data_IF_686366255439
#
_entry.id   IF_686366255439
#
_cell.length_a   1.000
_cell.length_b   1.000
_cell.length_c   1.000
_cell.angle_alpha   90.00
_cell.angle_beta   90.00
_cell.angle_gamma   90.00
#
_symmetry.space_group_name_H-M   'P 1'
#
loop_
_entity.id
_entity.type
_entity.pdbx_description
1 polymer ?
#
# COMPACT_ATOMS: atom_id res chain seq x y z
N UNK A 1 23.15 47.17 -15.45
CA UNK A 1 23.60 45.72 -15.37
C UNK A 1 23.17 45.47 -13.85
N UNK A 2 22.37 45.34 -13.78
CA UNK A 2 21.43 43.79 -13.58
C UNK A 2 22.05 42.56 -13.31
N UNK A 3 22.51 42.40 -12.05
CA UNK A 3 22.55 40.89 -11.00
C UNK A 3 21.32 40.35 -11.04
N UNK A 4 21.04 39.52 -11.76
CA UNK A 4 19.93 38.38 -11.64
C UNK A 4 20.73 37.35 -10.95
N UNK A 5 19.90 37.71 -9.24
CA UNK A 5 19.99 36.53 -8.33
C UNK A 5 18.91 35.46 -9.08
N UNK A 6 19.21 34.77 -9.04
CA UNK A 6 18.46 33.50 -10.05
C UNK A 6 17.72 32.89 -8.23
N UNK A 7 16.31 33.13 -8.63
CA UNK A 7 15.34 32.38 -7.46
C UNK A 7 15.30 30.92 -8.02
N UNK A 8 16.31 29.96 -7.78
CA UNK A 8 15.72 28.71 -7.67
C UNK A 8 15.03 28.82 -6.83
N UNK A 9 13.99 28.18 -7.09
CA UNK A 9 12.69 27.69 -6.77
C UNK A 9 13.29 25.75 -6.68
N UNK A 10 12.90 25.48 -5.53
CA UNK A 10 13.24 24.06 -4.84
C UNK A 10 11.89 24.00 -5.99
N UNK A 11 12.01 22.41 -6.24
CA UNK A 11 10.85 21.35 -6.72
C UNK A 11 10.52 20.81 -5.55
N UNK A 12 9.42 21.80 -5.29
CA UNK A 12 8.61 21.19 -3.82
C UNK A 12 8.01 20.37 -4.84
N UNK A 13 7.56 19.08 -4.34
CA UNK A 13 6.54 18.12 -4.34
C UNK A 13 5.37 18.79 -4.41
N UNK A 14 4.69 19.22 -5.49
CA UNK A 14 3.60 19.45 -6.26
C UNK A 14 2.88 18.49 -6.66
N UNK A 15 1.85 17.76 -5.95
CA UNK A 15 0.59 16.76 -6.13
C UNK A 15 0.17 17.34 -7.58
N UNK A 16 -0.30 16.36 -8.67
CA UNK A 16 -0.69 17.24 -10.04
C UNK A 16 -1.99 18.28 -9.29
N UNK A 17 -1.83 19.26 -10.66
CA UNK A 17 -2.94 20.11 -9.73
C UNK A 17 -3.82 19.57 -11.06
N UNK A 18 -4.52 19.01 -10.48
CA UNK A 18 -5.97 18.24 -10.70
C UNK A 18 -7.58 18.93 -10.47
N UNK A 19 -8.04 19.44 -11.23
CA UNK A 19 -9.16 20.03 -11.32
C UNK A 19 -10.08 19.43 -10.09
N UNK A 20 -11.25 19.91 -8.99
CA UNK A 20 -10.72 19.70 -8.12
C UNK A 20 -12.49 18.12 -7.87
N UNK A 21 -12.77 17.95 -8.55
CA UNK A 21 -13.94 16.63 -8.95
C UNK A 21 -12.45 15.65 -9.60
N UNK A 22 -11.48 15.75 -9.80
CA UNK A 22 -10.24 14.64 -10.49
C UNK A 22 -9.69 14.47 -8.79
N UNK A 23 -9.13 15.62 -7.90
CA UNK A 23 -8.79 15.33 -6.84
C UNK A 23 -9.63 14.42 -5.99
N UNK A 24 -10.40 15.02 -6.28
CA UNK A 24 -11.54 14.24 -4.95
C UNK A 24 -11.68 12.47 -5.34
N UNK A 25 -12.30 11.93 -6.43
CA UNK A 25 -11.89 11.08 -7.05
C UNK A 25 -10.43 10.14 -6.96
N UNK A 26 -9.24 11.17 -7.43
CA UNK A 26 -7.86 10.36 -6.79
C UNK A 26 -8.14 10.01 -5.44
N UNK A 27 -8.32 10.57 -4.23
CA UNK A 27 -8.34 10.64 -2.93
C UNK A 27 -8.73 9.31 -2.72
N UNK A 28 -10.15 9.43 -2.98
CA UNK A 28 -11.49 7.96 -3.20
C UNK A 28 -10.73 7.15 -3.56
N UNK A 29 -9.96 7.37 -4.83
CA UNK A 29 -9.46 5.57 -5.37
C UNK A 29 -8.34 5.45 -4.08
N UNK A 30 -7.34 5.81 -3.77
CA UNK A 30 -6.69 6.02 -2.17
C UNK A 30 -7.30 5.51 -1.25
N UNK A 31 -8.37 6.01 -0.76
CA UNK A 31 -9.02 5.28 0.52
C UNK A 31 -9.63 3.54 -0.06
N UNK A 32 -10.16 3.37 -1.05
CA UNK A 32 -10.75 2.11 -1.52
C UNK A 32 -9.39 1.50 -1.83
N UNK A 33 -8.37 1.89 -1.97
CA UNK A 33 -7.64 0.76 -2.75
C UNK A 33 -6.53 0.39 -0.77
N UNK A 34 -6.61 0.87 0.10
CA UNK A 34 -6.44 0.81 1.41
C UNK A 34 -7.46 0.11 1.71
N UNK A 35 -8.51 0.43 2.29
CA UNK A 35 -9.84 -0.78 2.79
C UNK A 35 -9.81 -1.59 1.85
N UNK A 36 -9.59 -1.97 0.73
CA UNK A 36 -9.92 -3.12 -0.15
C UNK A 36 -8.48 -4.16 0.44
N UNK A 37 -7.45 -3.72 0.55
CA UNK A 37 -6.36 -4.72 1.54
C UNK A 37 -6.42 -4.97 2.60
N UNK A 38 -7.34 -3.83 3.19
CA UNK A 38 -7.44 -3.90 4.85
C UNK A 38 -8.38 -5.44 5.21
N UNK A 39 -9.84 -5.44 4.32
CA UNK A 39 -10.49 -6.74 4.15
C UNK A 39 -9.69 -7.72 3.98
N UNK A 40 -9.05 -7.82 2.47
CA UNK A 40 -8.02 -8.81 2.40
C UNK A 40 -7.36 -9.37 3.33
N UNK A 41 -6.36 -9.14 3.88
CA UNK A 41 -5.46 -8.87 5.10
C UNK A 41 -6.06 -9.67 6.56
N UNK A 42 -6.87 -8.77 6.62
CA UNK A 42 -7.54 -9.12 8.30
C UNK A 42 -8.47 -10.04 7.43
N UNK A 43 -9.21 -10.67 6.79
CA UNK A 43 -9.84 -11.64 6.53
C UNK A 43 -9.17 -13.13 6.05
N UNK A 44 -8.26 -12.88 5.85
CA UNK A 44 -7.11 -14.19 5.63
C UNK A 44 -6.35 -14.33 6.94
N UNK A 45 -6.40 -13.52 8.20
CA UNK A 45 -5.61 -13.55 9.51
C UNK A 45 -6.93 -13.90 9.76
N UNK A 46 -8.03 -13.99 9.93
CA UNK A 46 -9.15 -15.35 10.39
C UNK A 46 -9.48 -16.47 10.10
N UNK A 47 -9.45 -16.32 8.91
CA UNK A 47 -9.54 -17.48 8.18
C UNK A 47 -8.38 -18.77 8.13
N UNK A 48 -6.76 -18.03 8.40
CA UNK A 48 -5.84 -19.29 8.06
C UNK A 48 -5.04 -19.87 9.47
N UNK A 49 -5.71 -20.69 9.90
CA UNK A 49 -5.22 -21.43 11.45
C UNK A 49 -3.72 -21.39 11.19
N UNK A 50 -3.09 -21.33 12.32
CA UNK A 50 -1.49 -21.31 12.34
C UNK A 50 -1.08 -22.68 12.42
N UNK A 51 -1.54 -23.77 12.05
CA UNK A 51 -1.25 -25.35 12.36
C UNK A 51 -0.39 -25.90 11.43
N UNK A 52 0.04 -25.24 10.46
CA UNK A 52 1.15 -26.04 9.15
C UNK A 52 2.31 -24.96 9.35
N UNK A 53 3.45 -25.24 9.32
CA UNK A 53 4.67 -24.34 9.01
C UNK A 53 4.29 -22.96 8.22
N UNK A 54 4.11 -23.60 6.73
CA UNK A 54 3.78 -22.39 5.45
C UNK A 54 2.58 -21.53 6.49
N UNK A 55 1.49 -22.14 6.85
CA UNK A 55 0.08 -21.25 7.35
C UNK A 55 1.04 -20.31 8.64
N UNK A 56 1.57 -20.68 9.23
CA UNK A 56 2.61 -19.77 10.45
C UNK A 56 3.70 -18.46 9.61
N UNK A 57 4.08 -19.04 8.59
CA UNK A 57 5.11 -18.03 7.69
C UNK A 57 4.24 -16.86 7.42
N UNK A 58 2.61 -17.50 6.53
CA UNK A 58 2.08 -16.67 5.81
C UNK A 58 1.60 -15.49 6.73
N UNK A 59 1.02 -16.14 7.69
CA UNK A 59 0.47 -15.07 9.39
C UNK A 59 1.27 -14.06 9.49
N UNK A 60 2.47 -14.91 9.56
CA UNK A 60 3.54 -13.52 9.80
C UNK A 60 3.54 -12.96 8.83
N UNK A 61 3.64 -12.63 7.31
CA UNK A 61 3.90 -11.62 6.38
C UNK A 61 2.30 -10.64 6.60
N UNK A 62 1.12 -11.43 7.00
CA UNK A 62 -0.79 -11.08 6.93
C UNK A 62 0.01 -10.32 7.88
N UNK A 63 0.28 -10.10 9.07
CA UNK A 63 0.25 -9.60 10.35
C UNK A 63 1.43 -8.06 10.15
N UNK A 64 2.45 -8.33 9.27
CA UNK A 64 3.02 -7.17 9.00
C UNK A 64 2.71 -6.28 7.92
N UNK A 65 1.86 -7.08 6.76
CA UNK A 65 1.19 -6.00 6.12
C UNK A 65 0.25 -5.48 7.12
N UNK A 66 -0.82 -5.96 7.85
CA UNK A 66 -1.67 -5.71 8.62
C UNK A 66 -1.30 -3.93 9.58
N UNK A 67 0.07 -4.27 10.12
CA UNK A 67 0.85 -3.19 10.66
C UNK A 67 0.70 -2.23 9.28
N UNK A 68 1.39 -2.78 7.90
CA UNK A 68 2.05 -1.75 7.32
C UNK A 68 0.46 -0.79 6.70
N UNK A 69 -0.75 -1.13 7.14
CA UNK A 69 -2.14 -0.50 6.37
C UNK A 69 -2.51 0.54 7.32
N UNK A 70 -1.85 0.30 9.26
CA UNK A 70 -2.28 0.86 9.92
C UNK A 70 -1.28 1.89 10.07
N UNK A 71 -0.42 1.84 9.24
CA UNK A 71 1.11 2.87 9.33
C UNK A 71 0.51 3.91 8.59
N UNK A 72 0.16 3.00 7.59
CA UNK A 72 0.04 4.19 6.04
C UNK A 72 -1.57 4.85 6.27
N UNK A 73 -2.21 4.00 7.27
CA UNK A 73 -3.91 4.90 7.49
C UNK A 73 -3.43 6.10 8.53
N UNK A 74 -2.13 6.28 9.23
CA UNK A 74 -2.08 7.45 10.58
C UNK A 74 -1.36 8.40 9.70
N UNK A 75 -0.45 7.92 8.93
CA UNK A 75 0.60 8.72 7.86
C UNK A 75 -0.63 9.60 7.16
N UNK A 76 -1.54 9.09 6.74
CA UNK A 76 -2.67 10.15 5.62
C UNK A 76 -3.17 10.84 6.79
N UNK A 77 -3.97 10.63 7.79
CA UNK A 77 -4.59 11.21 8.63
C UNK A 77 -3.70 11.74 9.41
N UNK A 78 -2.01 11.74 9.82
CA UNK A 78 -1.41 12.58 10.64
C UNK A 78 -1.09 14.18 9.51
N UNK A 79 -1.06 13.65 8.16
CA UNK A 79 -0.79 15.05 7.30
C UNK A 79 0.81 14.88 6.94
N UNK A 80 1.32 13.60 7.35
CA UNK A 80 2.66 13.41 7.04
C UNK A 80 3.06 13.67 6.03
N UNK A 81 4.10 14.02 5.77
CA UNK A 81 5.26 13.99 4.47
C UNK A 81 5.31 13.25 3.16
N UNK A 82 4.84 13.60 2.48
CA UNK A 82 4.39 12.71 0.96
C UNK A 82 5.55 11.40 0.96
N UNK A 83 6.61 11.71 0.99
CA UNK A 83 8.20 10.73 1.69
C UNK A 83 7.75 9.70 2.03
N UNK A 84 6.80 9.88 3.51
CA UNK A 84 6.87 8.61 4.76
C UNK A 84 5.14 8.03 4.13
N UNK A 85 4.59 8.43 3.51
CA UNK A 85 3.21 7.69 2.87
C UNK A 85 3.48 7.10 1.55
N UNK A 86 4.43 7.55 1.03
CA UNK A 86 5.21 6.70 0.13
C UNK A 86 5.82 5.46 0.86
N UNK A 87 7.35 5.62 1.53
CA UNK A 87 7.70 4.63 1.91
C UNK A 87 6.51 3.59 3.07
N UNK A 88 5.96 3.88 3.64
CA UNK A 88 4.78 3.15 3.76
C UNK A 88 3.72 2.28 3.07
N UNK A 89 3.61 3.05 1.85
CA UNK A 89 2.72 1.97 1.17
C UNK A 89 3.90 1.28 0.23
N UNK A 90 5.22 1.66 -0.38
CA UNK A 90 6.23 0.59 -0.68
C UNK A 90 6.50 -0.66 -0.15
N UNK A 91 6.74 -0.22 1.58
CA UNK A 91 6.54 -1.15 1.98
C UNK A 91 5.33 -2.61 2.69
N UNK A 92 4.18 -2.04 2.42
CA UNK A 92 3.13 -2.85 2.61
C UNK A 92 2.74 -3.69 1.03
N UNK A 93 3.34 -2.87 -0.01
CA UNK A 93 3.47 -3.84 -1.26
C UNK A 93 4.39 -4.74 -1.63
N UNK A 94 5.80 -4.48 -1.01
CA UNK A 94 6.77 -5.62 -0.79
C UNK A 94 6.34 -6.74 0.14
N UNK A 95 5.66 -6.79 1.34
CA UNK A 95 5.17 -7.38 2.06
C UNK A 95 4.02 -8.65 1.86
N UNK A 96 3.36 -8.22 0.72
CA UNK A 96 2.49 -8.59 0.09
C UNK A 96 3.16 -8.97 -0.83
N UNK A 97 4.22 -8.82 -1.34
CA UNK A 97 4.89 -9.34 -2.95
C UNK A 97 5.33 -10.64 -2.33
N UNK A 98 5.98 -10.64 -1.01
CA UNK A 98 6.71 -11.75 -0.63
C UNK A 98 5.42 -12.68 -0.10
N UNK A 99 4.32 -12.39 0.63
CA UNK A 99 3.34 -13.61 0.66
C UNK A 99 2.87 -14.24 -0.17
N UNK A 100 2.53 -13.02 -1.53
CA UNK A 100 1.94 -13.78 -2.84
C UNK A 100 3.08 -15.11 -3.58
N UNK A 101 4.15 -14.17 -3.58
CA UNK A 101 5.01 -14.87 -4.13
C UNK A 101 5.44 -16.70 -3.41
N UNK A 102 5.82 -16.39 -2.09
CA UNK A 102 5.77 -18.04 -1.57
C UNK A 102 4.66 -18.72 -1.50
N UNK A 103 3.39 -18.32 -1.74
CA UNK A 103 1.95 -18.83 -1.99
C UNK A 103 1.97 -18.98 -3.19
N UNK A 104 2.23 -18.75 -4.18
CA UNK A 104 2.18 -18.59 -5.88
C UNK A 104 2.58 -20.40 -5.81
N UNK A 105 3.43 -20.61 -5.53
CA UNK A 105 4.23 -22.34 -5.64
C UNK A 105 4.04 -23.57 -4.76
N UNK A 106 2.98 -22.89 -3.65
CA UNK A 106 2.81 -23.49 -2.75
C UNK A 106 1.58 -23.97 -2.37
N UNK A 107 1.14 -24.93 -0.79
CA UNK A 107 -0.03 -25.65 -0.54
C UNK A 107 -1.12 -24.73 -0.02
N UNK A 108 -1.41 -23.57 -0.37
CA UNK A 108 -2.40 -22.92 -0.07
C UNK A 108 -3.48 -22.89 -1.58
N UNK A 109 -4.74 -23.32 -0.98
CA UNK A 109 -6.04 -23.43 -1.42
C UNK A 109 -6.18 -22.44 -2.87
N UNK A 110 -7.02 -22.67 -3.54
CA UNK A 110 -7.33 -21.51 -4.44
C UNK A 110 -7.54 -20.23 -3.75
N UNK A 111 -8.54 -20.01 -3.03
CA UNK A 111 -9.09 -18.91 -2.58
C UNK A 111 -8.46 -17.61 -2.15
N UNK A 112 -7.46 -18.82 -1.23
CA UNK A 112 -6.48 -17.65 -0.05
C UNK A 112 -5.28 -17.31 -1.40
N UNK A 113 -4.80 -18.26 -2.78
CA UNK A 113 -4.27 -17.52 -3.49
C UNK A 113 -4.33 -16.19 -4.05
N UNK A 114 -5.78 -16.62 -4.78
CA UNK A 114 -6.44 -15.18 -5.45
C UNK A 114 -6.81 -13.94 -4.36
N UNK A 115 -6.75 -14.49 -3.16
CA UNK A 115 -6.78 -13.07 -2.18
C UNK A 115 -5.56 -12.71 -1.86
N UNK A 116 -4.80 -13.38 -1.65
CA UNK A 116 -3.16 -12.34 -1.67
C UNK A 116 -2.75 -11.72 -3.28
N UNK A 117 -3.33 -12.60 -4.05
CA UNK A 117 -2.65 -11.70 -5.73
C UNK A 117 -3.86 -10.39 -5.79
N UNK A 118 -4.64 -10.17 -5.58
CA UNK A 118 -5.88 -9.15 -5.12
C UNK A 118 -5.40 -8.40 -4.51
N UNK A 119 -5.10 -8.63 -2.79
CA UNK A 119 -4.09 -7.72 -1.99
C UNK A 119 -3.08 -6.77 -3.05
N UNK A 120 -2.27 -8.10 -3.60
CA UNK A 120 -0.94 -7.71 -3.85
C UNK A 120 -0.98 -6.84 -5.26
N UNK A 121 -2.29 -6.82 -6.03
CA UNK A 121 -2.17 -5.78 -7.21
C UNK A 121 -2.68 -4.37 -6.56
N UNK A 122 -3.59 -4.70 -5.42
CA UNK A 122 -4.43 -3.30 -4.95
C UNK A 122 -3.02 -2.11 -4.03
N UNK A 123 -1.99 -2.76 -3.71
CA UNK A 123 -1.18 -2.72 -3.10
C UNK A 123 -0.22 -1.72 -4.39
N UNK A 124 -0.47 -2.69 -5.43
CA UNK A 124 0.77 -1.93 -6.75
C UNK A 124 -0.11 -0.63 -7.44
N UNK A 125 -1.47 -0.94 -7.09
CA UNK A 125 -2.13 0.10 -8.15
C UNK A 125 -2.29 1.60 -6.69
N UNK A 126 -2.34 1.37 -5.51
CA UNK A 126 -2.06 1.94 -4.39
C UNK A 126 -0.70 3.28 -4.18
N UNK A 127 0.63 2.08 -4.93
CA UNK A 127 1.44 2.74 -5.22
C UNK A 127 1.98 3.15 -6.34
N UNK A 128 0.87 3.01 -7.61
CA UNK A 128 0.68 4.19 -8.31
C UNK A 128 0.11 5.39 -8.31
N UNK A 129 -0.96 5.22 -7.55
CA UNK A 129 -1.84 6.23 -7.10
C UNK A 129 -1.32 7.44 -6.40
N UNK A 130 -0.23 7.13 -5.44
CA UNK A 130 0.87 7.64 -4.73
C UNK A 130 1.73 7.98 -5.38
N UNK A 131 2.40 7.87 -6.32
CA UNK A 131 3.94 8.18 -7.15
C UNK A 131 2.96 9.65 -7.95
N UNK A 132 3.99 10.59 -7.87
CA UNK A 132 3.80 11.94 -8.55
C UNK A 132 4.00 11.90 -9.78
#
# INVERSE_FOLDING_TARGET
MMDKRRDEAEPGDKMPDLPPESAAAHFEAIGKAINDIDVIVTGLLERIPPSKPWQRQLRVHLRDADRHVEILRLAISLEHDITEIHDAARKLKQVLEVANVQTAGGRADGGTRNALMVAYRNASLLSALLAP
#
